data_IF_596868519110
#
_entry.id   IF_596868519110
#
_cell.length_a   1.000
_cell.length_b   1.000
_cell.length_c   1.000
_cell.angle_alpha   90.00
_cell.angle_beta   90.00
_cell.angle_gamma   90.00
#
_symmetry.space_group_name_H-M   'P 1'
#
loop_
_entity.id
_entity.type
_entity.pdbx_description
1 polymer ?
#
# COMPACT_ATOMS: atom_id res chain seq x y z
N UNK A 1 -20.21 21.90 3.35
CA UNK A 1 -19.78 23.35 3.69
C UNK A 1 -19.72 24.13 2.27
N UNK A 2 -20.56 24.93 2.34
CA UNK A 2 -20.97 26.27 1.40
C UNK A 2 -19.70 27.49 1.36
N UNK A 3 -19.29 27.70 0.35
CA UNK A 3 -17.81 28.20 0.38
C UNK A 3 -18.40 29.82 0.21
N UNK A 4 -18.03 30.84 1.02
CA UNK A 4 -18.39 32.09 0.52
C UNK A 4 -17.81 32.77 -0.73
N UNK A 5 -18.76 33.37 -1.37
CA UNK A 5 -18.25 34.38 -2.30
C UNK A 5 -17.02 34.87 -2.18
N UNK A 6 -16.70 35.54 -1.27
CA UNK A 6 -15.62 36.55 -0.97
C UNK A 6 -14.54 35.42 -0.67
N UNK A 7 -14.68 34.06 -0.39
CA UNK A 7 -13.34 32.68 -0.07
C UNK A 7 -13.27 32.30 -1.48
N UNK A 8 -14.13 32.63 -2.53
CA UNK A 8 -13.96 32.39 -4.21
C UNK A 8 -12.93 34.00 -4.75
N UNK A 9 -13.57 34.79 -4.39
CA UNK A 9 -13.00 35.48 -4.82
C UNK A 9 -11.31 35.65 -4.34
N UNK A 10 -11.29 35.28 -3.10
CA UNK A 10 -9.71 35.39 -2.38
C UNK A 10 -8.84 34.09 -3.45
N UNK A 11 -9.72 32.91 -3.74
CA UNK A 11 -9.32 32.10 -4.42
C UNK A 11 -8.88 32.38 -5.76
N UNK A 12 -9.54 33.53 -6.45
CA UNK A 12 -9.28 33.99 -7.76
C UNK A 12 -8.12 34.50 -8.21
N UNK A 13 -7.89 35.64 -6.85
CA UNK A 13 -6.73 36.28 -7.06
C UNK A 13 -5.74 35.77 -6.63
N UNK A 14 -5.34 34.83 -5.44
CA UNK A 14 -4.45 33.68 -5.42
C UNK A 14 -4.01 32.77 -7.06
N UNK A 15 -5.03 32.61 -7.35
CA UNK A 15 -4.32 31.81 -8.55
C UNK A 15 -4.32 32.30 -9.82
N UNK A 16 -4.63 33.86 -9.53
CA UNK A 16 -4.07 34.87 -10.81
C UNK A 16 -2.71 35.46 -10.56
N UNK A 17 -2.15 35.40 -9.51
CA UNK A 17 -0.93 35.90 -8.66
C UNK A 17 -0.17 34.69 -8.85
N UNK A 18 -0.40 33.22 -8.20
CA UNK A 18 0.80 32.45 -8.71
C UNK A 18 0.95 32.16 -9.79
N UNK A 19 -0.24 32.18 -10.91
CA UNK A 19 -0.17 31.12 -12.17
C UNK A 19 -0.35 32.05 -12.98
N UNK A 20 -0.79 33.19 -13.19
CA UNK A 20 -0.77 34.15 -13.97
C UNK A 20 -2.11 34.41 -14.91
N UNK A 21 -2.69 33.47 -14.58
CA UNK A 21 -3.96 32.85 -15.24
C UNK A 21 -5.45 33.47 -14.41
N UNK A 22 -6.45 34.09 -15.26
CA UNK A 22 -7.65 34.59 -15.00
C UNK A 22 -8.38 33.43 -14.57
N UNK A 23 -9.10 33.04 -13.33
CA UNK A 23 -10.20 32.25 -14.02
C UNK A 23 -11.84 32.63 -13.72
N UNK A 24 -12.55 32.06 -14.57
CA UNK A 24 -14.51 32.44 -14.49
C UNK A 24 -15.01 32.04 -13.24
N UNK A 25 -15.85 32.90 -12.48
CA UNK A 25 -16.51 32.81 -11.67
C UNK A 25 -16.66 30.90 -11.36
N UNK A 26 -17.48 30.22 -12.66
CA UNK A 26 -17.50 28.71 -12.37
C UNK A 26 -16.29 28.07 -12.39
N UNK A 27 -15.26 27.92 -12.70
CA UNK A 27 -13.44 27.12 -12.37
C UNK A 27 -13.59 27.74 -11.32
N UNK A 28 -13.74 29.02 -11.01
CA UNK A 28 -13.15 29.37 -8.90
C UNK A 28 -13.63 28.46 -8.73
N UNK A 29 -15.35 28.89 -8.36
CA UNK A 29 -16.21 27.75 -7.36
C UNK A 29 -16.28 26.56 -7.03
N UNK A 30 -15.99 26.04 -8.54
CA UNK A 30 -15.30 24.54 -8.81
C UNK A 30 -14.52 23.99 -8.04
N UNK A 31 -13.08 25.10 -8.25
CA UNK A 31 -11.73 24.38 -7.75
C UNK A 31 -11.68 24.83 -5.99
N UNK A 32 -12.24 25.91 -5.83
CA UNK A 32 -12.33 26.20 -4.03
C UNK A 32 -13.10 25.35 -3.69
N UNK A 33 -14.01 24.69 -3.95
CA UNK A 33 -14.81 23.46 -3.18
C UNK A 33 -14.05 22.42 -3.39
N UNK A 34 -13.53 22.12 -4.64
CA UNK A 34 -12.99 21.04 -4.37
C UNK A 34 -11.49 21.43 -3.76
N UNK A 35 -10.70 22.10 -3.91
CA UNK A 35 -9.73 22.00 -2.72
C UNK A 35 -10.01 22.16 -1.12
N UNK A 36 -11.43 22.68 -0.75
CA UNK A 36 -11.91 22.57 0.92
C UNK A 36 -12.20 20.99 1.06
N UNK A 37 -13.12 20.34 0.17
CA UNK A 37 -12.85 18.95 0.33
C UNK A 37 -11.68 17.99 0.42
N UNK A 38 -10.43 18.24 -0.31
CA UNK A 38 -9.41 17.89 -0.32
C UNK A 38 -8.51 18.08 1.26
N UNK A 39 -8.94 18.84 1.29
CA UNK A 39 -8.48 19.68 2.50
C UNK A 39 -9.17 19.05 4.11
N UNK A 40 -10.34 18.98 3.56
CA UNK A 40 -11.43 18.05 4.61
C UNK A 40 -11.02 16.84 4.99
N UNK A 41 -10.73 16.02 3.24
CA UNK A 41 -10.31 14.15 3.78
C UNK A 41 -8.85 14.63 4.17
N UNK A 42 -7.98 15.40 3.99
CA UNK A 42 -6.31 15.29 5.03
C UNK A 42 -6.61 15.57 5.73
N UNK A 43 -7.64 16.40 6.90
CA UNK A 43 -7.81 16.87 8.16
C UNK A 43 -8.60 15.33 9.02
N UNK A 44 -9.73 14.73 7.89
CA UNK A 44 -10.45 14.04 9.28
C UNK A 44 -9.25 12.55 8.84
N UNK A 45 -8.54 12.27 7.72
CA UNK A 45 -7.40 11.36 7.93
C UNK A 45 -6.15 11.64 9.30
N UNK A 46 -6.09 12.64 9.17
CA UNK A 46 -5.37 13.27 10.23
C UNK A 46 -5.39 13.19 11.69
N UNK A 47 -6.89 13.81 11.62
CA UNK A 47 -7.59 13.65 12.99
C UNK A 47 -7.89 12.06 13.59
N UNK A 48 -7.96 10.51 12.53
CA UNK A 48 -8.09 9.16 12.18
C UNK A 48 -6.74 8.71 13.29
N UNK A 49 -5.84 9.54 12.42
CA UNK A 49 -4.27 9.04 12.94
C UNK A 49 -3.93 9.69 14.30
N UNK A 50 -3.89 10.27 14.53
CA UNK A 50 -4.12 11.35 15.86
C UNK A 50 -4.39 10.34 16.71
N UNK A 51 -5.94 10.15 16.79
CA UNK A 51 -6.53 9.56 17.60
C UNK A 51 -6.24 7.94 17.75
N UNK A 52 -5.67 7.21 16.43
CA UNK A 52 -5.01 5.62 16.73
C UNK A 52 -3.71 6.36 17.60
N UNK A 53 -2.71 6.85 17.13
CA UNK A 53 -1.47 6.95 17.88
C UNK A 53 -1.76 7.30 19.40
N UNK A 54 -2.60 7.96 19.66
CA UNK A 54 -2.87 8.15 21.39
C UNK A 54 -3.67 6.90 21.69
N UNK A 55 -4.62 6.54 21.36
CA UNK A 55 -5.03 5.14 21.69
C UNK A 55 -4.01 3.67 21.99
N UNK A 56 -3.10 3.77 20.93
CA UNK A 56 -1.26 2.88 21.06
C UNK A 56 -0.92 3.20 22.48
N UNK A 57 -0.81 4.38 23.07
CA UNK A 57 -0.08 4.21 24.32
C UNK A 57 -0.75 3.99 25.11
N UNK A 58 -2.46 3.53 25.18
CA UNK A 58 -3.27 2.93 26.43
C UNK A 58 -2.97 0.97 25.92
N UNK A 59 -3.06 1.07 24.33
CA UNK A 59 -3.11 -0.68 23.75
C UNK A 59 -1.54 -0.81 23.38
N UNK A 60 -0.32 -0.96 24.22
CA UNK A 60 1.32 -0.60 22.96
C UNK A 60 1.60 -1.74 22.08
N UNK A 61 0.20 -2.95 22.13
CA UNK A 61 0.13 -4.21 21.01
C UNK A 61 -0.46 -4.00 19.71
N UNK A 62 -1.33 -2.68 20.06
CA UNK A 62 -2.55 -2.44 19.18
C UNK A 62 -3.92 -3.16 19.34
N UNK A 63 -4.98 -2.64 18.45
CA UNK A 63 -6.79 -2.58 18.70
C UNK A 63 -6.98 -3.05 17.71
N UNK A 64 -8.06 -3.75 17.62
CA UNK A 64 -9.30 -3.76 16.66
C UNK A 64 -9.43 -2.37 16.43
N UNK A 65 -9.82 -1.67 15.08
CA UNK A 65 -10.91 -0.74 14.09
C UNK A 65 -12.48 -1.11 14.16
N UNK A 66 -12.95 -0.88 15.32
CA UNK A 66 -14.46 -0.87 15.34
C UNK A 66 -15.42 0.26 15.03
N UNK A 67 -14.90 0.78 13.82
CA UNK A 67 -15.65 1.92 13.43
C UNK A 67 -16.48 2.02 11.94
N UNK A 68 -16.92 -0.13 11.82
CA UNK A 68 -17.95 0.07 10.81
C UNK A 68 -16.84 0.16 9.22
N UNK A 69 -15.79 0.37 8.89
CA UNK A 69 -15.25 0.70 7.30
C UNK A 69 -14.57 -0.88 7.21
N UNK A 70 -14.39 -0.95 5.99
CA UNK A 70 -13.40 -1.82 5.77
C UNK A 70 -11.96 -1.42 5.13
N UNK A 71 -11.15 -1.90 5.23
CA UNK A 71 -9.69 -1.69 4.94
C UNK A 71 -9.00 -3.08 4.35
N UNK A 72 -7.42 -2.35 3.48
CA UNK A 72 -6.91 -3.36 3.32
C UNK A 72 -5.72 -3.58 4.04
N UNK A 73 -5.61 -4.90 4.69
CA UNK A 73 -4.48 -5.91 5.33
C UNK A 73 -3.08 -4.82 4.44
N UNK A 74 -1.86 -4.31 5.64
CA UNK A 74 -0.63 -4.08 4.96
C UNK A 74 0.50 -5.09 4.25
N UNK A 75 -0.10 -6.29 4.66
CA UNK A 75 0.10 -7.30 3.96
C UNK A 75 -0.24 -8.31 2.57
N UNK A 76 -1.10 -8.75 3.32
CA UNK A 76 -1.70 -9.85 2.08
C UNK A 76 -2.85 -9.10 1.33
N UNK A 77 -2.78 -7.80 1.69
CA UNK A 77 -3.99 -6.95 0.74
C UNK A 77 -5.64 -7.46 1.01
N UNK A 78 -5.52 -8.07 1.86
CA UNK A 78 -7.05 -9.16 2.06
C UNK A 78 -8.11 -7.51 2.45
N UNK A 79 -9.32 -7.89 1.99
CA UNK A 79 -10.36 -6.72 2.31
C UNK A 79 -10.72 -7.03 3.64
N UNK A 80 -10.78 -6.37 5.38
CA UNK A 80 -11.15 -6.64 6.34
C UNK A 80 -11.60 -5.24 7.11
N UNK A 81 -12.82 -6.10 7.69
CA UNK A 81 -13.09 -5.25 9.03
C UNK A 81 -13.45 -5.33 10.70
N UNK A 82 -13.95 -4.16 11.33
CA UNK A 82 -14.12 -4.18 12.82
C UNK A 82 -13.27 -5.33 13.52
N UNK A 83 -13.70 -6.49 14.18
CA UNK A 83 -13.31 -7.49 14.97
C UNK A 83 -11.79 -8.56 13.71
N UNK A 84 -11.72 -8.04 12.64
CA UNK A 84 -10.93 -9.06 11.94
C UNK A 84 -9.80 -7.87 11.58
N UNK A 85 -9.53 -6.68 11.97
CA UNK A 85 -8.59 -5.55 11.77
C UNK A 85 -7.33 -5.64 13.05
N UNK A 86 -6.55 -5.98 12.75
CA UNK A 86 -5.50 -5.53 13.79
C UNK A 86 -4.28 -4.13 13.80
N UNK A 87 -4.48 -3.19 14.35
CA UNK A 87 -4.05 -1.48 13.87
C UNK A 87 -2.85 -1.61 15.43
N UNK A 88 -1.37 -1.44 14.44
CA UNK A 88 -0.15 -1.21 15.57
C UNK A 88 0.63 -0.32 14.87
N UNK A 89 1.74 0.10 15.45
CA UNK A 89 2.51 1.07 14.70
C UNK A 89 3.50 0.36 13.71
N UNK A 90 3.45 -1.17 12.76
CA UNK A 90 3.29 -1.47 11.72
C UNK A 90 2.03 -1.55 10.90
N UNK A 91 0.73 -0.56 11.69
CA UNK A 91 -0.40 -0.06 10.28
C UNK A 91 -1.37 -1.23 10.33
N UNK A 92 -1.91 -1.08 9.86
CA UNK A 92 -3.71 -1.93 9.86
C UNK A 92 -3.04 -3.25 9.47
N UNK A 93 -3.68 -4.79 9.51
CA UNK A 93 -3.15 -6.25 9.35
C UNK A 93 -4.64 -7.03 9.03
N UNK A 94 -4.70 -7.80 8.93
CA UNK A 94 -5.70 -8.98 9.26
C UNK A 94 -5.25 -9.80 10.29
N UNK A 95 -6.14 -10.58 11.35
CA UNK A 95 -5.26 -11.25 12.08
C UNK A 95 -4.56 -12.34 11.89
N UNK A 96 -4.83 -13.01 10.56
CA UNK A 96 -3.76 -13.83 10.16
C UNK A 96 -2.41 -12.83 10.03
N UNK A 97 -2.07 -12.14 9.56
CA UNK A 97 -0.77 -11.78 9.17
C UNK A 97 -0.21 -10.86 10.82
N UNK A 98 -1.30 -10.43 11.31
CA UNK A 98 -0.89 -10.46 12.72
C UNK A 98 -0.42 -11.31 13.40
N UNK A 99 -1.16 -12.68 13.45
CA UNK A 99 -0.75 -14.03 14.43
C UNK A 99 0.77 -14.84 13.95
N UNK A 100 1.39 -14.39 12.60
CA UNK A 100 2.27 -14.32 11.65
C UNK A 100 3.51 -13.85 12.33
N UNK A 101 3.11 -12.67 12.62
CA UNK A 101 4.29 -11.38 12.92
C UNK A 101 4.79 -11.73 14.62
N UNK A 102 3.32 -12.33 15.16
CA UNK A 102 3.63 -12.55 16.56
C UNK A 102 4.52 -14.03 16.95
N UNK A 103 4.30 -14.57 16.03
CA UNK A 103 4.83 -15.98 15.86
C UNK A 103 6.23 -16.40 15.18
N UNK A 104 6.56 -14.94 14.36
CA UNK A 104 8.30 -14.22 14.05
C UNK A 104 7.87 -15.80 12.52
N UNK A 105 6.98 -15.89 12.51
CA UNK A 105 7.21 -16.33 10.64
C UNK A 105 7.01 -15.55 9.71
N UNK A 106 7.13 -14.08 10.01
CA UNK A 106 7.49 -13.13 8.68
C UNK A 106 7.90 -12.33 9.88
N UNK A 107 9.32 -11.43 9.87
CA UNK A 107 9.60 -10.16 10.24
C UNK A 107 8.70 -8.52 10.35
N UNK A 108 8.70 -8.39 11.44
CA UNK A 108 8.14 -6.98 11.52
C UNK A 108 8.35 -5.83 10.20
N UNK A 109 9.43 -6.01 9.80
CA UNK A 109 10.03 -5.15 8.80
C UNK A 109 9.12 -5.26 6.81
N UNK A 110 8.54 -6.43 7.02
CA UNK A 110 6.96 -6.56 6.16
C UNK A 110 6.21 -5.73 6.09
N UNK A 111 5.65 -5.11 7.26
CA UNK A 111 4.82 -3.94 7.54
C UNK A 111 5.24 -2.48 7.29
N UNK A 112 6.68 -2.12 7.03
CA UNK A 112 7.12 -1.29 6.80
C UNK A 112 7.61 -1.08 5.47
N UNK A 113 8.17 -1.65 4.94
CA UNK A 113 9.06 -1.42 3.13
C UNK A 113 8.32 -3.40 2.95
N UNK A 114 7.56 -3.22 1.76
CA UNK A 114 7.17 -3.31 0.52
C UNK A 114 8.11 -3.97 -0.58
N UNK A 115 9.70 -3.28 -0.88
CA UNK A 115 10.32 -3.45 -1.53
C UNK A 115 11.07 -4.36 -1.03
N UNK A 116 11.21 -4.88 0.51
CA UNK A 116 11.95 -5.79 0.88
C UNK A 116 11.46 -7.45 0.62
N UNK A 117 10.47 -7.78 0.01
CA UNK A 117 9.74 -9.20 -0.40
C UNK A 117 9.21 -8.73 -1.66
N UNK A 118 8.76 -10.16 -2.13
CA UNK A 118 7.58 -10.55 -3.07
C UNK A 118 6.44 -11.37 -2.71
N UNK A 119 5.58 -11.22 -3.20
CA UNK A 119 4.03 -12.05 -2.80
C UNK A 119 4.24 -12.85 -4.19
N UNK A 120 3.74 -13.56 -4.24
CA UNK A 120 3.65 -15.14 -5.34
C UNK A 120 3.41 -14.07 -6.85
N UNK A 121 2.38 -13.74 -6.88
CA UNK A 121 1.46 -12.37 -8.10
C UNK A 121 2.72 -11.51 -8.21
N UNK A 122 3.72 -11.54 -8.03
CA UNK A 122 4.32 -10.20 -8.43
C UNK A 122 5.77 -11.15 -9.03
N UNK A 123 6.27 -12.02 -8.93
CA UNK A 123 6.54 -13.07 -9.88
C UNK A 123 6.06 -13.09 -11.15
N UNK A 124 4.90 -13.43 -11.52
CA UNK A 124 4.32 -13.19 -13.01
C UNK A 124 4.23 -11.70 -13.46
N UNK A 125 4.33 -10.86 -12.48
CA UNK A 125 4.02 -9.17 -12.59
C UNK A 125 5.23 -8.91 -13.07
N UNK A 126 6.39 -9.15 -12.46
CA UNK A 126 7.61 -8.69 -12.85
C UNK A 126 8.74 -9.29 -13.71
N UNK A 127 8.01 -10.56 -13.48
CA UNK A 127 9.66 -11.56 -14.03
C UNK A 127 8.80 -12.52 -15.09
N UNK A 128 7.65 -12.43 -15.09
CA UNK A 128 6.35 -13.26 -16.15
C UNK A 128 6.93 -14.79 -15.77
N UNK A 129 7.03 -15.02 -14.53
CA UNK A 129 7.10 -16.67 -14.00
C UNK A 129 5.85 -17.12 -13.18
N UNK A 130 5.16 -17.38 -13.70
CA UNK A 130 3.58 -18.40 -13.39
C UNK A 130 3.79 -19.03 -11.81
N UNK A 131 2.83 -18.72 -10.97
CA UNK A 131 2.92 -19.41 -9.74
C UNK A 131 3.08 -20.52 -9.53
N UNK A 132 2.69 -21.81 -10.65
CA UNK A 132 3.43 -23.00 -10.46
C UNK A 132 4.79 -23.47 -10.49
N UNK A 133 5.08 -22.89 -11.18
CA UNK A 133 6.73 -22.12 -11.62
C UNK A 133 7.56 -21.87 -10.40
N UNK A 134 7.09 -20.45 -9.79
CA UNK A 134 7.11 -20.36 -8.07
C UNK A 134 7.09 -21.54 -7.00
N UNK A 135 6.20 -22.15 -7.04
CA UNK A 135 5.73 -23.93 -6.31
C UNK A 135 7.21 -24.32 -6.57
N UNK A 136 6.92 -25.18 -7.55
CA UNK A 136 8.27 -25.77 -8.01
C UNK A 136 9.52 -25.24 -7.57
N UNK A 137 10.13 -24.22 -7.48
CA UNK A 137 11.08 -23.67 -7.12
C UNK A 137 11.45 -23.45 -5.64
N UNK A 138 9.87 -23.90 -4.75
CA UNK A 138 10.01 -23.89 -3.65
C UNK A 138 10.40 -24.87 -3.18
N UNK A 139 9.62 -25.85 -4.13
CA UNK A 139 9.71 -27.22 -3.54
C UNK A 139 10.86 -27.80 -4.31
N UNK A 140 11.85 -27.60 -4.71
CA UNK A 140 13.04 -28.25 -5.29
C UNK A 140 14.07 -26.89 -4.04
N UNK A 141 13.59 -26.33 -3.05
CA UNK A 141 14.61 -25.62 -1.82
C UNK A 141 15.40 -24.64 -2.83
N UNK A 142 14.75 -24.08 -3.91
CA UNK A 142 15.57 -23.20 -4.75
C UNK A 142 15.35 -21.34 -4.44
N UNK A 143 14.04 -21.64 -3.92
CA UNK A 143 13.34 -20.52 -3.33
C UNK A 143 12.71 -20.71 -1.96
N UNK A 144 13.16 -19.61 -0.88
CA UNK A 144 12.51 -20.07 0.36
C UNK A 144 11.69 -19.20 0.49
N UNK A 145 10.32 -19.39 0.60
CA UNK A 145 9.31 -18.69 0.84
C UNK A 145 8.64 -19.27 2.47
N UNK A 146 7.98 -17.64 2.93
CA UNK A 146 7.36 -17.60 3.81
C UNK A 146 5.64 -17.73 4.04
N UNK A 147 5.21 -18.39 4.64
CA UNK A 147 3.54 -19.07 4.49
C UNK A 147 3.35 -18.45 5.56
N UNK A 148 1.88 -17.71 5.81
CA UNK A 148 1.19 -17.05 6.59
C UNK A 148 0.04 -17.77 6.61
N UNK A 149 0.10 -18.69 7.71
CA UNK A 149 -0.85 -19.77 8.00
C UNK A 149 -2.84 -19.03 7.95
N UNK A 150 -3.75 -19.58 7.47
CA UNK A 150 -4.78 -19.49 7.92
C UNK A 150 -5.46 -20.06 9.00
N UNK A 151 -6.66 -19.97 9.08
CA UNK A 151 -7.58 -20.35 10.81
C UNK A 151 -7.19 -21.98 11.00
N UNK A 152 -7.58 -22.34 9.75
CA UNK A 152 -7.34 -24.32 9.67
C UNK A 152 -6.25 -24.86 9.14
N UNK A 153 -5.17 -23.99 9.34
CA UNK A 153 -3.61 -24.44 9.09
C UNK A 153 -2.99 -24.81 7.52
N UNK A 154 -4.43 -23.94 6.80
CA UNK A 154 -3.68 -24.21 5.14
C UNK A 154 -3.12 -22.44 5.05
N UNK A 155 -2.81 -22.44 3.81
CA UNK A 155 -1.99 -21.27 3.47
C UNK A 155 -3.08 -20.06 3.50
N UNK A 156 -2.55 -18.78 3.82
CA UNK A 156 -3.90 -17.76 3.74
C UNK A 156 -2.71 -16.76 3.03
N UNK A 157 -1.46 -16.56 3.31
CA UNK A 157 -0.55 -15.70 2.54
C UNK A 157 1.05 -16.50 2.29
N UNK A 158 1.77 -15.99 0.70
CA UNK A 158 3.01 -16.63 0.78
C UNK A 158 3.68 -15.50 0.23
N UNK A 159 4.99 -15.04 0.95
CA UNK A 159 6.02 -14.12 0.46
C UNK A 159 7.16 -13.97 0.82
N UNK A 160 7.78 -13.63 -0.01
CA UNK A 160 9.65 -14.34 -0.49
C UNK A 160 10.28 -13.03 -0.09
N UNK A 161 10.59 -13.23 1.34
CA UNK A 161 12.08 -12.35 1.87
C UNK A 161 12.94 -12.18 0.94
N UNK A 162 13.38 -10.96 0.25
CA UNK A 162 14.70 -10.55 -0.46
C UNK A 162 16.12 -11.52 -0.30
N UNK A 163 16.10 -10.50 1.77
CA UNK A 163 16.82 -11.63 2.58
C UNK A 163 17.39 -12.53 2.89
N UNK A 164 16.36 -13.42 2.30
CA UNK A 164 16.38 -14.89 2.82
C UNK A 164 16.50 -15.54 1.52
N UNK A 165 16.91 -14.85 0.07
CA UNK A 165 17.04 -15.51 -1.26
C UNK A 165 18.31 -15.17 -1.85
N UNK A 166 19.33 -14.28 -0.82
CA UNK A 166 20.42 -13.71 -1.70
C UNK A 166 20.97 -14.48 -2.43
N UNK A 167 21.24 -13.62 -3.84
CA UNK A 167 21.34 -13.75 -5.26
C UNK A 167 20.81 -14.94 -5.87
N UNK A 168 19.20 -15.03 -5.76
CA UNK A 168 18.38 -15.97 -6.17
C UNK A 168 17.44 -14.60 -6.44
N UNK A 169 17.08 -13.84 -6.02
CA UNK A 169 15.82 -12.87 -5.83
C UNK A 169 16.29 -11.78 -6.07
N UNK A 170 16.09 -11.10 -7.19
CA UNK A 170 16.62 -9.51 -7.10
C UNK A 170 15.76 -8.40 -6.33
N UNK A 171 16.50 -6.88 -6.21
CA UNK A 171 15.88 -6.50 -5.84
C UNK A 171 14.30 -5.84 -6.46
N UNK A 172 13.55 -5.24 -6.10
CA UNK A 172 12.05 -5.29 -7.41
C UNK A 172 12.63 -3.91 -8.19
N UNK A 173 11.80 -4.55 -9.43
CA UNK A 173 12.41 -3.59 -10.83
C UNK A 173 11.53 -2.25 -10.03
N UNK A 174 12.87 -1.21 -10.55
CA UNK A 174 12.56 0.16 -10.85
C UNK A 174 11.41 0.74 -11.32
N UNK A 175 10.27 1.29 -11.13
CA UNK A 175 9.38 2.12 -11.47
C UNK A 175 9.81 2.98 -12.87
N UNK A 176 9.27 3.35 -14.08
CA UNK A 176 9.52 4.57 -14.38
C UNK A 176 8.27 5.04 -15.73
N UNK A 177 7.81 6.07 -15.93
CA UNK A 177 6.94 6.55 -16.60
C UNK A 177 6.92 6.43 -18.36
N UNK A 178 6.52 5.89 -18.87
CA UNK A 178 5.92 6.04 -20.37
C UNK A 178 5.09 6.80 -21.40
N UNK A 179 5.22 7.04 -21.91
CA UNK A 179 3.86 8.23 -22.94
C UNK A 179 4.04 7.23 -23.94
N UNK A 180 2.77 6.47 -24.58
CA UNK A 180 2.02 6.11 -25.33
C UNK A 180 1.98 6.85 -26.47
N UNK A 181 1.54 6.42 -27.89
CA UNK A 181 1.53 7.44 -29.30
C UNK A 181 0.28 8.10 -28.83
N UNK A 182 -0.80 8.43 -28.02
CA UNK A 182 -1.65 8.76 -27.54
C UNK A 182 -1.87 9.42 -26.44
N UNK A 183 -0.21 10.38 -25.95
CA UNK A 183 -0.20 10.78 -25.01
C UNK A 183 -0.48 10.06 -23.34
N UNK A 184 -0.93 8.96 -23.42
CA UNK A 184 -0.90 8.81 -22.40
C UNK A 184 -0.10 8.17 -21.54
N UNK A 185 -0.20 8.50 -20.18
CA UNK A 185 1.29 8.58 -19.23
C UNK A 185 0.93 6.67 -18.65
N UNK A 186 1.78 5.34 -19.16
CA UNK A 186 1.50 4.39 -17.94
C UNK A 186 2.96 3.83 -17.75
N UNK A 187 2.66 3.37 -16.77
CA UNK A 187 4.33 2.77 -15.74
C UNK A 187 4.24 1.45 -16.54
N UNK A 188 5.99 1.61 -16.76
CA UNK A 188 6.94 0.49 -16.95
C UNK A 188 7.83 -0.14 -15.88
N UNK A 189 8.37 -0.91 -15.90
CA UNK A 189 9.53 -1.51 -14.98
C UNK A 189 10.63 -2.10 -15.96
N UNK A 190 11.72 -1.85 -15.23
CA UNK A 190 13.14 -1.54 -15.68
C UNK A 190 13.62 -3.64 -15.35
N UNK A 191 14.00 -4.03 -17.20
CA UNK A 191 14.03 -5.66 -16.80
C UNK A 191 15.33 -5.85 -15.44
N UNK A 192 14.82 -6.77 -14.93
CA UNK A 192 15.84 -7.71 -13.85
C UNK A 192 16.51 -9.26 -14.03
N UNK A 193 17.98 -9.09 -14.15
CA UNK A 193 18.05 -10.65 -14.30
C UNK A 193 17.71 -11.22 -13.32
N UNK A 194 17.05 -12.07 -13.70
CA UNK A 194 16.11 -14.10 -13.02
C UNK A 194 16.84 -14.57 -13.41
N UNK A 195 17.87 -14.95 -14.52
CA UNK A 195 18.54 -16.47 -14.94
C UNK A 195 18.61 -17.11 -13.42
N UNK A 196 18.93 -16.26 -12.33
CA UNK A 196 19.23 -17.50 -11.08
C UNK A 196 18.20 -18.06 -10.72
N UNK A 197 17.15 -17.42 -10.37
CA UNK A 197 15.55 -18.45 -10.68
C UNK A 197 14.92 -19.29 -11.75
N UNK A 198 15.58 -19.58 -12.45
CA UNK A 198 15.76 -20.42 -13.94
C UNK A 198 16.53 -21.40 -14.15
N UNK A 199 18.14 -21.38 -13.31
CA UNK A 199 19.11 -22.18 -13.13
C UNK A 199 18.37 -23.54 -12.49
#
# INVERSE_FOLDING_TARGET
>A
MEISDEKIKEFQEIYKKEYGKELSWKEAAEGARSLLGLAQIAYDSYKEDCFRKRKLKDHPKGFHLDDGKTYSCRICRESISNEQTWWDEGGIKCLHCQKALDKKIIPKSVCKDDESWYATWEFDYYFKIKSPTVRKLVRQGKLKSRTVPNINGGEHFELFLIKDNIGVLPEKPESYLVKDEQDRVHVEYKDVDVSKLLQ
#
